data_IF_333048933957
#
_entry.id   IF_333048933957
#
_cell.length_a   1.000
_cell.length_b   1.000
_cell.length_c   1.000
_cell.angle_alpha   90.00
_cell.angle_beta   90.00
_cell.angle_gamma   90.00
#
_symmetry.space_group_name_H-M   'P 1'
#
loop_
_entity.id
_entity.type
_entity.pdbx_description
1 polymer ?
#
# COMPACT_ATOMS: atom_id res chain seq x y z
N UNK A 1 7.78 2.79 -8.98
CA UNK A 1 7.25 0.60 -8.62
C UNK A 1 6.38 0.61 -7.57
N UNK A 2 5.77 -0.24 -7.32
CA UNK A 2 4.27 -0.77 -6.70
C UNK A 2 5.07 -1.77 -5.61
N UNK A 3 4.94 -2.07 -4.72
CA UNK A 3 5.05 -2.92 -3.74
C UNK A 3 3.23 -3.28 -3.53
N UNK A 4 3.48 -4.49 -3.70
CA UNK A 4 2.40 -5.39 -3.50
C UNK A 4 2.09 -6.59 -1.88
N UNK A 5 1.21 -6.28 -1.03
CA UNK A 5 1.15 -7.09 -0.33
C UNK A 5 -0.23 -7.71 0.11
N UNK A 6 -0.04 -8.98 0.76
CA UNK A 6 -1.55 -9.56 0.89
C UNK A 6 -1.67 -9.43 2.36
N UNK A 7 -2.80 -9.12 3.05
CA UNK A 7 -3.14 -9.28 4.66
C UNK A 7 -4.45 -10.23 4.59
N UNK A 8 -3.98 -11.57 5.20
CA UNK A 8 -5.23 -12.19 5.35
C UNK A 8 -5.71 -12.83 6.82
N UNK A 9 -6.19 -13.39 7.05
CA UNK A 9 -6.76 -13.83 8.87
C UNK A 9 -7.18 -15.37 8.35
N UNK A 10 -6.45 -16.32 9.12
CA UNK A 10 -6.91 -18.05 8.81
C UNK A 10 -8.07 -18.07 10.47
N UNK A 11 -8.49 -19.46 10.19
CA UNK A 11 -9.28 -19.40 10.82
C UNK A 11 -9.38 -19.97 12.66
N UNK A 12 -7.74 -19.46 12.96
CA UNK A 12 -7.18 -19.08 14.54
C UNK A 12 -7.39 -17.83 14.25
N UNK A 13 -7.72 -17.22 13.80
CA UNK A 13 -7.76 -15.55 13.90
C UNK A 13 -6.33 -14.95 13.82
N UNK A 14 -5.00 -15.85 13.54
CA UNK A 14 -3.64 -15.12 12.94
C UNK A 14 -3.88 -14.28 11.90
N UNK A 15 -3.46 -13.46 12.09
CA UNK A 15 -3.21 -12.57 11.51
C UNK A 15 -1.80 -12.92 10.36
N UNK A 16 -1.99 -12.93 8.91
CA UNK A 16 -0.79 -13.09 7.68
C UNK A 16 -0.48 -12.30 7.12
N UNK A 17 0.85 -11.63 6.60
CA UNK A 17 0.94 -10.65 6.08
C UNK A 17 2.19 -10.98 4.90
N UNK A 18 1.82 -10.86 3.78
CA UNK A 18 2.79 -11.85 2.21
C UNK A 18 3.29 -10.48 1.44
N UNK A 19 4.61 -10.39 1.39
CA UNK A 19 4.92 -9.55 0.08
C UNK A 19 5.07 -10.02 -0.71
N UNK A 20 4.12 -10.41 -1.91
CA UNK A 20 3.86 -10.51 -3.28
C UNK A 20 5.09 -10.76 -4.05
N UNK A 21 5.64 -9.15 -3.76
CA UNK A 21 6.53 -8.53 -5.02
C UNK A 21 6.81 -7.00 -4.89
N UNK A 22 7.98 -6.97 -5.62
CA UNK A 22 8.01 -5.28 -6.02
C UNK A 22 7.75 -5.09 -7.53
N UNK A 23 6.68 -4.56 -8.27
CA UNK A 23 6.17 -4.53 -9.82
C UNK A 23 6.73 -3.18 -10.42
N UNK A 24 7.30 -3.19 -11.08
CA UNK A 24 7.62 -2.18 -12.29
C UNK A 24 5.92 -1.79 -12.68
N UNK A 25 5.92 -0.43 -12.85
CA UNK A 25 5.12 0.42 -13.15
C UNK A 25 5.11 0.97 -14.40
N UNK A 26 4.52 0.57 -15.48
CA UNK A 26 4.70 1.61 -17.04
C UNK A 26 4.07 2.77 -16.32
N UNK A 27 3.13 3.11 -16.20
CA UNK A 27 1.99 4.19 -16.03
C UNK A 27 1.81 4.66 -14.77
N UNK A 28 1.60 5.81 -14.39
CA UNK A 28 1.30 6.08 -12.75
C UNK A 28 -0.39 6.28 -12.40
N UNK A 29 -0.86 6.11 -14.05
CA UNK A 29 -2.58 6.31 -13.99
C UNK A 29 -3.44 5.34 -13.22
N UNK A 30 -3.82 5.53 -12.28
CA UNK A 30 -4.82 4.93 -11.22
C UNK A 30 -4.96 3.60 -12.09
N UNK A 31 -5.91 3.97 -13.49
CA UNK A 31 -6.46 2.94 -14.22
C UNK A 31 -5.06 1.62 -14.69
N UNK A 32 -4.24 2.16 -14.52
CA UNK A 32 -3.09 1.09 -15.16
C UNK A 32 -2.57 0.28 -13.95
N UNK A 33 -2.21 0.58 -12.48
CA UNK A 33 -2.45 0.85 -11.43
C UNK A 33 -3.27 -0.56 -11.09
N UNK A 34 -4.63 -0.09 -11.21
CA UNK A 34 -6.17 -1.12 -11.08
C UNK A 34 -5.63 -2.12 -11.88
N UNK A 35 -5.24 -2.22 -13.27
CA UNK A 35 -5.15 -3.49 -13.97
C UNK A 35 -4.17 -4.06 -13.42
N UNK A 36 -2.86 -4.14 -13.02
CA UNK A 36 -2.08 -4.52 -12.62
C UNK A 36 -2.01 -5.30 -11.29
N UNK A 37 -3.20 -4.27 -10.54
CA UNK A 37 -3.50 -5.01 -9.37
C UNK A 37 -4.48 -6.18 -9.14
N UNK A 38 -5.55 -6.21 -10.36
CA UNK A 38 -5.83 -7.30 -10.38
C UNK A 38 -5.21 -8.46 -11.53
N UNK A 39 -4.61 -8.14 -12.32
CA UNK A 39 -3.74 -8.87 -13.09
C UNK A 39 -2.67 -10.13 -11.47
N UNK A 40 -2.48 -9.29 -10.71
CA UNK A 40 -1.62 -9.65 -9.61
C UNK A 40 -2.41 -10.92 -8.55
N UNK A 41 -3.78 -10.37 -8.53
CA UNK A 41 -4.65 -11.00 -7.66
C UNK A 41 -5.17 -12.25 -8.03
N UNK A 42 -4.91 -12.38 -9.85
CA UNK A 42 -5.08 -13.29 -10.75
C UNK A 42 -4.16 -14.87 -10.58
N UNK A 43 -3.03 -13.88 -10.90
CA UNK A 43 -1.39 -14.52 -10.29
C UNK A 43 -1.33 -15.52 -9.20
N UNK A 44 -1.99 -14.81 -7.97
CA UNK A 44 -2.25 -15.52 -6.68
C UNK A 44 -3.83 -16.16 -6.58
N UNK A 45 -4.34 -16.71 -7.28
CA UNK A 45 -5.51 -17.14 -7.56
C UNK A 45 -6.65 -16.47 -6.29
N UNK A 46 -6.50 -15.61 -6.52
CA UNK A 46 -7.72 -14.44 -5.69
C UNK A 46 -8.78 -13.71 -6.40
N UNK A 47 -9.80 -14.37 -5.99
CA UNK A 47 -10.77 -13.64 -6.72
C UNK A 47 -11.34 -12.12 -5.66
N UNK A 48 -11.18 -10.81 -6.31
CA UNK A 48 -11.46 -9.60 -6.07
C UNK A 48 -12.52 -9.16 -4.80
N UNK A 49 -13.46 -10.45 -5.23
CA UNK A 49 -15.09 -10.31 -4.12
C UNK A 49 -14.53 -11.01 -3.21
N UNK A 50 -13.58 -11.56 -3.03
CA UNK A 50 -13.28 -12.05 -1.57
C UNK A 50 -11.87 -10.96 -0.98
N UNK A 51 -11.46 -9.93 -1.35
CA UNK A 51 -10.70 -8.43 -0.78
C UNK A 51 -11.72 -7.66 0.05
N UNK A 52 -11.65 -7.70 0.99
CA UNK A 52 -12.52 -6.80 2.27
C UNK A 52 -11.65 -5.47 2.73
N UNK A 53 -10.65 -5.97 2.33
CA UNK A 53 -9.60 -4.00 2.76
C UNK A 53 -8.98 -3.97 1.53
N UNK A 54 -8.35 -2.62 1.43
CA UNK A 54 -7.49 -2.02 0.79
C UNK A 54 -6.69 -1.03 1.29
N UNK A 55 -5.43 -0.68 0.66
CA UNK A 55 -4.57 0.62 2.00
C UNK A 55 -3.60 1.01 0.89
N UNK A 56 -4.16 2.21 0.72
CA UNK A 56 -3.21 3.17 0.26
C UNK A 56 -2.71 4.41 0.43
N UNK A 57 -1.11 5.32 -0.05
CA UNK A 57 -0.81 6.68 0.41
C UNK A 57 -2.18 7.03 -0.10
N UNK A 58 -2.04 8.33 0.31
CA UNK A 58 -2.86 9.60 0.33
C UNK A 58 -2.92 10.21 -0.88
N UNK A 59 -2.11 9.76 -2.05
CA UNK A 59 -2.12 10.32 -3.14
C UNK A 59 -3.24 10.54 -4.16
N UNK A 60 -3.49 11.56 -4.49
CA UNK A 60 -4.63 11.63 -5.77
C UNK A 60 -5.32 10.66 -6.42
N UNK A 61 -4.13 10.08 -7.23
CA UNK A 61 -4.24 8.65 -7.93
C UNK A 61 -4.72 7.45 -7.03
N UNK A 62 -4.07 7.43 -6.04
CA UNK A 62 -4.40 6.12 -5.22
C UNK A 62 -5.81 6.26 -4.13
N UNK A 63 -5.88 7.47 -3.43
CA UNK A 63 -7.45 7.68 -2.30
C UNK A 63 -8.29 8.52 -3.18
N UNK A 64 -8.37 8.87 -4.33
CA UNK A 64 -9.29 9.94 -5.28
C UNK A 64 -10.34 9.09 -5.25
N UNK A 65 -11.61 9.82 -4.91
CA UNK A 65 -12.73 9.43 -4.68
C UNK A 65 -13.87 8.84 -6.19
N UNK A 66 -13.55 9.87 -6.99
CA UNK A 66 -14.26 9.82 -8.30
C UNK A 66 -13.24 8.49 -9.58
N UNK A 67 -11.70 8.92 -9.16
CA UNK A 67 -10.97 8.61 -10.25
C UNK A 67 -9.50 7.46 -9.92
N UNK A 68 -9.56 7.55 -9.04
CA UNK A 68 -8.17 6.69 -8.35
C UNK A 68 -8.47 5.06 -8.08
N UNK A 69 -7.76 4.94 -7.31
CA UNK A 69 -7.09 3.39 -7.72
C UNK A 69 -8.46 2.99 -6.35
N UNK A 70 -9.11 3.23 -5.40
CA UNK A 70 -9.46 2.89 -4.55
C UNK A 70 -10.96 3.05 -4.69
N UNK A 71 -11.36 4.02 -5.68
CA UNK A 71 -12.62 4.50 -6.22
C UNK A 71 -12.80 3.04 -7.35
N UNK A 72 -11.98 2.78 -8.12
CA UNK A 72 -11.77 1.58 -9.17
C UNK A 72 -12.27 0.18 -8.33
N UNK A 73 -11.09 -0.41 -7.47
CA UNK A 73 -11.71 -1.46 -6.81
C UNK A 73 -12.92 -1.32 -6.04
N UNK A 74 -13.60 -0.16 -5.29
CA UNK A 74 -15.00 -0.37 -4.55
C UNK A 74 -15.75 0.03 -5.79
N UNK A 75 -15.59 0.03 -7.01
CA UNK A 75 -17.08 -0.41 -8.13
C UNK A 75 -16.78 -1.68 -8.68
N UNK A 76 -15.50 -2.21 -8.41
CA UNK A 76 -15.52 -3.98 -8.96
C UNK A 76 -15.97 -4.48 -7.63
N UNK A 77 -15.85 -4.00 -6.63
CA UNK A 77 -15.96 -4.92 -5.18
C UNK A 77 -16.71 -4.17 -3.88
N UNK A 78 -17.93 -3.70 -3.96
CA UNK A 78 -18.21 -2.63 -2.83
C UNK A 78 -18.18 -2.90 -1.36
N UNK A 79 -17.71 -4.16 -1.33
CA UNK A 79 -17.55 -4.38 0.15
C UNK A 79 -15.98 -4.04 0.49
N UNK A 80 -15.09 -3.60 -0.33
CA UNK A 80 -13.59 -3.73 -0.31
C UNK A 80 -13.75 -2.13 0.22
N UNK A 81 -13.14 -2.15 1.62
CA UNK A 81 -12.92 -0.85 2.43
C UNK A 81 -11.57 -0.46 2.12
N UNK A 82 -11.64 1.00 2.04
CA UNK A 82 -10.37 2.06 1.87
C UNK A 82 -9.65 2.45 3.29
N UNK A 83 -8.72 2.08 3.43
CA UNK A 83 -7.81 2.49 4.58
C UNK A 83 -7.05 3.23 3.90
N UNK A 84 -6.46 4.82 4.79
CA UNK A 84 -5.50 5.50 4.29
C UNK A 84 -4.35 5.27 5.18
N UNK A 85 -3.20 5.05 4.26
CA UNK A 85 -1.90 4.62 4.69
C UNK A 85 -1.49 5.81 5.42
N UNK A 86 -1.55 5.89 7.11
CA UNK A 86 -0.98 6.86 8.20
C UNK A 86 0.95 6.59 8.03
N UNK A 87 1.34 5.49 6.99
CA UNK A 87 2.82 5.41 7.01
C UNK A 87 3.83 7.12 6.51
N UNK A 88 3.00 7.78 6.02
CA UNK A 88 3.08 8.98 5.32
C UNK A 88 2.94 9.85 6.04
N UNK A 89 2.33 9.55 6.82
CA UNK A 89 2.18 10.61 8.52
C UNK A 89 3.24 10.42 8.92
N UNK A 90 3.41 9.16 9.35
CA UNK A 90 4.93 8.82 10.16
C UNK A 90 5.99 9.57 9.74
N UNK A 91 6.37 9.21 8.40
CA UNK A 91 6.98 9.52 7.34
C UNK A 91 7.69 11.34 8.04
N UNK A 92 6.86 11.61 7.68
CA UNK A 92 6.77 13.39 7.91
C UNK A 92 6.85 13.84 9.38
N UNK A 93 6.32 12.67 10.32
CA UNK A 93 6.48 13.16 11.49
C UNK A 93 7.68 12.59 11.65
N UNK A 94 8.53 11.75 11.43
CA UNK A 94 10.09 11.28 11.60
C UNK A 94 10.49 12.66 11.13
N UNK A 95 10.39 13.05 9.88
CA UNK A 95 11.20 13.93 9.14
C UNK A 95 11.54 15.12 10.37
N UNK A 96 10.37 15.44 10.34
CA UNK A 96 10.11 17.00 11.32
C UNK A 96 10.96 16.60 13.06
N UNK A 97 10.67 15.42 13.57
CA UNK A 97 11.24 14.96 14.62
C UNK A 97 13.37 14.88 14.04
N UNK A 98 13.39 14.87 12.98
CA UNK A 98 14.97 14.59 12.59
C UNK A 98 15.62 15.75 12.93
N UNK A 99 15.44 16.96 12.63
CA UNK A 99 15.59 18.21 12.64
C UNK A 99 15.63 19.08 13.81
N UNK A 100 14.48 18.11 14.68
CA UNK A 100 14.56 18.64 16.21
C UNK A 100 15.49 18.03 17.07
N UNK A 101 16.08 16.69 17.26
CA UNK A 101 16.72 15.46 17.55
C UNK A 101 17.75 15.09 16.98
N UNK A 102 18.69 15.27 16.80
CA UNK A 102 20.32 14.96 16.04
C UNK A 102 20.75 13.24 15.96
N UNK A 103 20.14 12.76 17.29
CA UNK A 103 19.83 11.20 18.07
C UNK A 103 19.01 10.55 17.00
N UNK A 104 18.12 11.32 16.83
CA UNK A 104 17.30 10.32 16.05
C UNK A 104 17.61 10.47 14.66
N UNK A 105 18.26 11.55 14.17
CA UNK A 105 18.41 11.64 12.97
C UNK A 105 19.75 10.54 12.51
N UNK A 106 20.70 10.23 13.42
CA UNK A 106 21.64 9.54 13.51
C UNK A 106 21.06 8.07 13.09
N UNK A 107 20.29 7.53 13.86
CA UNK A 107 19.71 6.13 14.08
C UNK A 107 18.79 5.91 13.14
N UNK A 108 18.32 7.10 12.54
CA UNK A 108 17.52 6.85 10.95
C UNK A 108 18.14 6.73 9.15
N UNK A 109 19.62 7.62 9.92
CA UNK A 109 20.62 7.49 8.55
C UNK A 109 21.33 6.11 8.48
N UNK A 110 21.87 5.72 9.92
CA UNK A 110 22.48 4.13 10.26
C UNK A 110 21.12 3.07 9.70
N UNK A 111 20.26 3.67 9.47
CA UNK A 111 19.27 2.19 9.09
C UNK A 111 18.95 2.31 7.64
N UNK A 112 18.80 3.93 7.21
CA UNK A 112 18.86 3.71 5.93
C UNK A 112 20.00 3.36 4.71
N UNK A 113 21.65 3.63 5.48
CA UNK A 113 22.65 3.11 5.25
C UNK A 113 22.40 1.17 5.01
N UNK A 114 22.12 0.61 5.96
CA UNK A 114 22.01 -0.91 5.88
C UNK A 114 20.90 -1.86 4.97
N UNK A 115 20.03 -0.46 4.37
CA UNK A 115 18.92 -1.19 3.52
C UNK A 115 19.79 -0.80 1.83
N UNK A 116 20.88 0.04 1.32
CA UNK A 116 21.07 -0.08 0.33
C UNK A 116 22.46 -1.24 0.39
#
# INVERSE_FOLDING_TARGET
>A
QMCFTIRSVDDQFIVHEDVIGLYQLNSQHAEHITQVILDILIRCDLDIKFCRGQGYDGAATMSGHLSGVSARIKNLNPKAYFVHCNAHSLDLALQNLTCESPSVASALNITKDIIH
#
